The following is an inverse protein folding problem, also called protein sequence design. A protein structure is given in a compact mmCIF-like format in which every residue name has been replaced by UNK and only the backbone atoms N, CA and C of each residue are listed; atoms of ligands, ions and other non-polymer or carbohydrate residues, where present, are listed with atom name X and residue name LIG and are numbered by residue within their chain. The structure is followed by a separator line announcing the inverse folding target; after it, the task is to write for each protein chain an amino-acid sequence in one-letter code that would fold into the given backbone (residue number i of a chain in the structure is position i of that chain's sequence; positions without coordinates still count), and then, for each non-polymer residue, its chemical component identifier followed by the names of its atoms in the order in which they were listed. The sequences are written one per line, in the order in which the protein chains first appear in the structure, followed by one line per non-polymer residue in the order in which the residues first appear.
data_IF_793147670609
#
_entry.id   IF_793147670609
#
_cell.length_a   1.000
_cell.length_b   1.000
_cell.length_c   1.000
_cell.angle_alpha   90.00
_cell.angle_beta   90.00
_cell.angle_gamma   90.00
#
_symmetry.space_group_name_H-M   'P 1'
#
loop_
_entity.id
_entity.type
_entity.pdbx_description
1 polymer ?
#
# COMPACT_ATOMS: atom_id res chain seq x y z
N UNK A 1 -5.53 -21.58 -24.37
CA UNK A 1 -5.91 -21.65 -22.78
C UNK A 1 -4.68 -21.76 -21.89
N UNK A 2 -3.73 -22.52 -21.87
CA UNK A 2 -2.74 -22.93 -21.40
C UNK A 2 -1.36 -21.85 -21.04
N UNK A 3 -1.26 -21.33 -22.41
CA UNK A 3 -0.46 -20.43 -22.60
C UNK A 3 -0.96 -18.69 -21.67
N UNK A 4 -1.64 -18.78 -21.72
CA UNK A 4 -2.52 -17.56 -20.79
C UNK A 4 -2.22 -17.70 -19.39
N UNK A 5 -2.64 -19.39 -18.91
CA UNK A 5 -2.25 -19.31 -17.47
C UNK A 5 -0.71 -19.13 -16.92
N UNK A 6 0.21 -19.87 -17.91
CA UNK A 6 1.60 -19.80 -17.55
C UNK A 6 1.76 -18.22 -17.63
N UNK A 7 1.57 -17.53 -18.42
CA UNK A 7 1.88 -16.17 -18.76
C UNK A 7 1.02 -15.37 -16.90
N UNK A 8 -0.44 -15.38 -16.95
CA UNK A 8 -0.44 -15.07 -15.81
C UNK A 8 0.38 -15.61 -14.20
N UNK A 9 0.96 -17.21 -14.07
CA UNK A 9 1.68 -17.55 -12.92
C UNK A 9 3.40 -16.80 -13.44
N UNK A 10 3.32 -16.50 -14.42
CA UNK A 10 5.05 -15.92 -14.13
C UNK A 10 4.82 -14.53 -14.08
N UNK A 11 3.63 -13.67 -14.62
CA UNK A 11 3.32 -12.13 -13.93
C UNK A 11 3.49 -12.10 -12.19
N UNK A 12 2.49 -13.30 -11.68
CA UNK A 12 2.71 -13.38 -10.29
C UNK A 12 3.96 -13.50 -9.40
N UNK A 13 4.28 -14.53 -10.26
CA UNK A 13 5.95 -14.89 -9.58
C UNK A 13 7.13 -14.25 -9.90
N UNK A 14 7.05 -13.06 -10.89
CA UNK A 14 7.81 -11.40 -10.70
C UNK A 14 7.62 -10.93 -9.42
N UNK A 15 9.05 -10.94 -8.94
CA UNK A 15 9.28 -10.36 -8.10
C UNK A 15 9.16 -8.89 -7.51
N UNK A 16 9.01 -8.22 -8.68
CA UNK A 16 8.59 -6.62 -8.45
C UNK A 16 6.91 -6.90 -8.57
N UNK A 17 5.97 -7.89 -8.95
CA UNK A 17 4.47 -7.93 -8.75
C UNK A 17 4.70 -8.17 -7.26
N UNK A 18 5.13 -9.03 -6.70
CA UNK A 18 4.91 -9.56 -5.44
C UNK A 18 5.03 -8.72 -4.33
N UNK A 19 6.46 -7.84 -5.03
CA UNK A 19 6.97 -6.51 -3.90
C UNK A 19 5.81 -5.21 -3.71
N UNK A 20 4.75 -4.72 -4.92
CA UNK A 20 4.51 -3.89 -4.89
C UNK A 20 3.16 -4.45 -4.14
N UNK A 21 2.56 -5.80 -4.69
CA UNK A 21 1.49 -6.03 -4.02
C UNK A 21 1.42 -6.08 -2.30
N UNK A 22 2.97 -6.96 -1.94
CA UNK A 22 2.86 -6.46 -0.54
C UNK A 22 3.20 -5.59 0.01
N UNK A 23 3.76 -4.29 -0.83
CA UNK A 23 3.78 -2.65 0.10
C UNK A 23 2.33 -2.69 0.03
N UNK A 24 1.19 -2.90 -1.00
CA UNK A 24 0.28 -2.17 -0.79
C UNK A 24 -0.85 -2.98 -0.16
N UNK A 25 -1.23 -4.46 0.12
CA UNK A 25 -1.49 -4.71 1.94
C UNK A 25 -1.30 -3.80 2.54
N UNK A 26 0.20 -4.13 3.11
CA UNK A 26 0.80 -3.54 4.29
C UNK A 26 0.21 -1.99 4.36
N UNK A 27 0.88 -1.29 3.43
CA UNK A 27 -0.40 0.21 3.54
C UNK A 27 -1.79 0.03 3.47
N UNK A 28 -2.25 -0.94 3.11
CA UNK A 28 -3.86 -0.75 3.39
C UNK A 28 -3.92 -1.28 5.14
N UNK A 29 -3.31 -2.04 5.60
CA UNK A 29 -3.52 -2.92 6.78
C UNK A 29 -3.11 -1.61 7.81
N UNK A 30 -2.08 -1.03 7.69
CA UNK A 30 -1.39 0.12 8.29
C UNK A 30 -2.69 1.06 8.34
N UNK A 31 -3.15 1.52 7.11
CA UNK A 31 -4.01 2.48 6.99
C UNK A 31 -5.32 2.31 8.21
N UNK A 32 -6.46 0.72 8.07
CA UNK A 32 -6.87 0.12 8.86
C UNK A 32 -6.81 0.54 10.08
N UNK A 33 -5.71 0.25 10.69
CA UNK A 33 -5.11 0.34 11.82
C UNK A 33 -5.03 1.70 12.80
N UNK A 34 -4.86 2.01 11.91
CA UNK A 34 -4.12 3.68 12.10
C UNK A 34 -5.56 4.46 12.35
N UNK A 35 -6.66 4.16 11.48
CA UNK A 35 -7.80 4.61 11.95
C UNK A 35 -8.96 3.77 12.99
N UNK A 36 -8.66 2.94 13.11
CA UNK A 36 -9.04 2.10 14.27
C UNK A 36 -8.27 2.74 15.34
N UNK A 37 -7.20 2.98 15.64
CA UNK A 37 -6.03 3.63 16.68
C UNK A 37 -6.59 5.07 17.27
N UNK A 38 -7.04 5.74 15.92
CA UNK A 38 -7.10 7.23 16.11
C UNK A 38 -8.72 7.54 16.23
N UNK A 39 -10.12 6.63 15.87
CA UNK A 39 -11.52 7.15 15.87
C UNK A 39 -11.45 5.98 17.84
N UNK A 40 -11.08 5.00 17.76
CA UNK A 40 -11.51 4.12 18.97
C UNK A 40 -10.73 4.18 19.76
N UNK A 41 -9.64 4.55 20.18
CA UNK A 41 -8.83 4.73 21.32
C UNK A 41 -8.64 6.38 21.42
N UNK A 42 -8.14 6.99 20.45
CA UNK A 42 -8.10 8.65 21.12
C UNK A 42 -9.55 9.18 20.58
N UNK A 43 -10.64 8.77 20.34
CA UNK A 43 -11.82 9.17 19.71
C UNK A 43 -11.93 10.80 19.13
N UNK A 44 -10.90 10.82 18.33
CA UNK A 44 -10.70 12.21 17.15
C UNK A 44 -11.95 11.94 16.31
N UNK A 45 -12.79 12.78 16.17
CA UNK A 45 -13.60 13.10 14.65
C UNK A 45 -12.81 12.16 13.93
N UNK A 46 -13.77 11.56 13.09
CA UNK A 46 -14.03 10.59 12.14
C UNK A 46 -13.18 11.45 10.78
N UNK A 47 -13.43 12.72 10.60
CA UNK A 47 -13.40 13.58 9.59
C UNK A 47 -11.73 14.02 9.85
N UNK A 48 -10.85 14.27 10.90
CA UNK A 48 -9.67 14.74 10.86
C UNK A 48 -9.06 13.56 10.92
N UNK A 49 -9.33 12.65 11.71
CA UNK A 49 -8.84 11.09 11.25
C UNK A 49 -8.37 10.28 10.39
N UNK A 50 -9.55 10.94 9.49
CA UNK A 50 -9.59 10.29 8.15
C UNK A 50 -8.50 11.11 7.16
N UNK A 51 -8.71 12.21 7.21
CA UNK A 51 -7.59 13.35 6.63
C UNK A 51 -6.63 13.21 6.97
N UNK A 52 -6.71 13.00 7.89
CA UNK A 52 -4.54 12.74 8.33
C UNK A 52 -3.96 11.73 7.98
N UNK A 53 -4.87 10.53 8.33
CA UNK A 53 -4.54 9.46 7.79
C UNK A 53 -4.13 8.82 6.27
N UNK A 54 -4.90 9.46 5.63
CA UNK A 54 -5.29 9.35 4.04
C UNK A 54 -4.17 10.24 3.44
N UNK A 55 -3.63 10.82 4.21
CA UNK A 55 -3.26 12.18 3.70
C UNK A 55 -1.64 11.60 4.22
N UNK A 56 -0.76 11.12 5.14
CA UNK A 56 0.21 10.63 5.35
C UNK A 56 0.78 9.35 4.55
N UNK A 57 -0.60 8.23 4.60
CA UNK A 57 -0.61 7.25 3.61
C UNK A 57 -0.06 7.60 2.39
N UNK A 58 -0.46 8.97 1.37
CA UNK A 58 0.02 9.63 0.06
C UNK A 58 1.09 9.78 0.32
N UNK A 59 1.70 10.64 1.36
CA UNK A 59 2.65 11.02 1.31
C UNK A 59 4.21 9.74 1.69
N UNK A 60 3.39 9.04 2.24
CA UNK A 60 4.65 7.03 2.33
C UNK A 60 4.32 6.91 1.45
N UNK A 61 3.11 6.62 0.36
CA UNK A 61 3.22 6.47 -1.12
C UNK A 61 4.30 6.78 -2.08
N UNK A 62 4.28 8.04 -2.00
CA UNK A 62 5.05 9.17 -3.05
C UNK A 62 6.27 8.77 -2.23
N UNK A 63 6.49 8.85 -1.34
CA UNK A 63 8.38 8.49 -0.53
C UNK A 63 8.93 6.95 -1.38
N UNK A 64 7.83 6.29 -1.23
CA UNK A 64 8.12 5.07 -1.53
C UNK A 64 8.49 4.38 -2.64
N UNK A 65 7.52 5.21 -3.79
CA UNK A 65 7.72 4.93 -5.03
C UNK A 65 8.94 6.00 -5.67
N UNK A 66 9.11 7.15 -4.97
CA UNK A 66 10.28 7.95 -5.39
C UNK A 66 11.43 7.18 -5.04
N UNK A 67 11.64 6.56 -4.16
CA UNK A 67 12.76 5.42 -3.39
C UNK A 67 13.17 4.54 -4.35
N UNK A 68 11.97 3.64 -5.08
CA UNK A 68 12.07 2.83 -6.16
C UNK A 68 12.12 3.14 -7.89
N UNK A 69 12.15 4.48 -7.96
CA UNK A 69 12.08 4.92 -9.18
C UNK A 69 13.68 5.14 -9.84
N UNK A 70 13.97 5.76 -8.24
CA UNK A 70 15.72 5.73 -7.99
C UNK A 70 16.59 4.36 -8.14
N UNK A 71 15.91 3.46 -8.26
CA UNK A 71 16.31 2.33 -8.68
C UNK A 71 16.35 1.56 -9.85
N UNK A 72 15.25 2.32 -11.02
CA UNK A 72 15.80 1.80 -12.24
C UNK A 72 17.47 2.61 -13.24
N UNK A 73 18.50 1.42 -13.44
CA UNK A 73 18.99 2.05 -14.04
C UNK A 73 18.67 2.12 -15.59
#
# INVERSE_FOLDING_TARGET
MKLLVDKIKALFLNKQFFHYTWVSVFISVLNIFLLWLFIDIFEIPTVLSSTTIIGATFIIRYFLYRRFETFKP
#
